data_IF_730565604404
#
_entry.id   IF_730565604404
#
_cell.length_a   1.000
_cell.length_b   1.000
_cell.length_c   1.000
_cell.angle_alpha   90.00
_cell.angle_beta   90.00
_cell.angle_gamma   90.00
#
_symmetry.space_group_name_H-M   'P 1'
#
loop_
_entity.id
_entity.type
_entity.pdbx_description
1 polymer ?
#
# COMPACT_ATOMS: atom_id res chain seq x y z
N UNK A 1 58.63 -42.53 -52.88
CA UNK A 1 58.37 -43.88 -53.35
C UNK A 1 57.14 -44.10 -52.54
N UNK A 2 56.42 -45.62 -52.93
CA UNK A 2 54.80 -45.30 -52.01
C UNK A 2 54.86 -45.72 -50.98
N UNK A 3 55.89 -45.50 -50.38
CA UNK A 3 55.61 -45.32 -48.53
C UNK A 3 54.97 -44.16 -48.38
N UNK A 4 55.60 -42.95 -49.03
CA UNK A 4 54.97 -41.59 -48.93
C UNK A 4 53.50 -41.48 -49.22
N UNK A 5 53.14 -42.00 -50.30
CA UNK A 5 51.58 -41.43 -50.75
C UNK A 5 50.89 -42.50 -49.68
N UNK A 6 51.26 -43.72 -48.79
CA UNK A 6 50.62 -44.54 -48.05
C UNK A 6 50.11 -43.52 -46.76
N UNK A 7 51.44 -42.97 -45.91
CA UNK A 7 51.70 -41.72 -44.92
C UNK A 7 50.64 -40.78 -45.51
N UNK A 8 50.41 -39.91 -46.92
CA UNK A 8 49.94 -38.90 -46.99
C UNK A 8 47.97 -39.36 -46.70
N UNK A 9 48.18 -40.58 -47.39
CA UNK A 9 46.82 -40.89 -47.40
C UNK A 9 46.34 -41.13 -45.67
N UNK A 10 46.90 -41.75 -45.23
CA UNK A 10 46.60 -41.92 -43.36
C UNK A 10 46.57 -40.69 -42.73
N UNK A 11 47.46 -39.54 -43.07
CA UNK A 11 47.36 -38.15 -42.19
C UNK A 11 46.09 -37.69 -42.93
N UNK A 12 45.44 -37.59 -44.12
CA UNK A 12 44.75 -37.18 -44.64
C UNK A 12 42.92 -37.61 -43.67
N UNK A 13 43.09 -39.36 -43.67
CA UNK A 13 42.13 -39.84 -43.17
C UNK A 13 41.75 -39.41 -41.12
N UNK A 14 43.11 -39.42 -41.00
CA UNK A 14 43.16 -39.04 -39.51
C UNK A 14 42.63 -37.69 -39.30
N UNK A 15 42.99 -36.81 -40.44
CA UNK A 15 42.16 -35.59 -40.41
C UNK A 15 41.07 -35.21 -40.25
N UNK A 16 40.66 -35.47 -41.14
CA UNK A 16 39.32 -35.77 -41.40
C UNK A 16 38.24 -36.56 -40.30
N UNK A 17 38.68 -37.38 -39.50
CA UNK A 17 38.19 -37.76 -38.49
C UNK A 17 38.04 -36.85 -37.25
N UNK A 18 39.57 -35.99 -36.84
CA UNK A 18 39.28 -35.02 -36.18
C UNK A 18 38.69 -33.85 -36.29
N UNK A 19 38.52 -33.73 -37.70
CA UNK A 19 37.67 -32.66 -38.12
C UNK A 19 36.02 -32.90 -37.95
N UNK A 20 35.55 -34.17 -37.65
CA UNK A 20 34.00 -34.86 -38.09
C UNK A 20 34.33 -34.60 -36.16
N UNK A 21 34.77 -35.12 -35.49
CA UNK A 21 34.63 -35.06 -34.01
C UNK A 21 34.72 -33.41 -32.92
N UNK A 22 35.56 -32.67 -33.79
CA UNK A 22 35.32 -31.19 -33.10
C UNK A 22 34.07 -30.58 -33.55
N UNK A 23 33.69 -31.19 -35.23
CA UNK A 23 32.43 -30.91 -35.59
C UNK A 23 31.21 -31.37 -34.52
N UNK A 24 31.26 -32.18 -34.36
CA UNK A 24 30.22 -33.31 -33.63
C UNK A 24 29.72 -32.71 -31.98
N UNK A 25 31.27 -31.95 -32.00
CA UNK A 25 31.36 -31.66 -30.18
C UNK A 25 30.49 -30.63 -30.17
N UNK A 26 31.34 -29.37 -31.30
CA UNK A 26 30.39 -27.96 -31.31
C UNK A 26 28.98 -28.39 -31.95
N UNK A 27 28.58 -28.78 -32.45
CA UNK A 27 27.17 -29.32 -32.62
C UNK A 27 26.05 -29.74 -31.43
N UNK A 28 27.01 -30.58 -30.98
CA UNK A 28 26.23 -31.19 -29.54
C UNK A 28 26.04 -30.00 -28.79
N UNK A 29 27.06 -29.02 -28.31
CA UNK A 29 27.60 -28.04 -26.99
C UNK A 29 26.22 -27.09 -27.78
N UNK A 30 26.29 -26.25 -29.17
CA UNK A 30 25.31 -25.47 -29.42
C UNK A 30 23.54 -26.07 -29.43
N UNK A 31 23.37 -27.46 -29.81
CA UNK A 31 22.41 -27.79 -29.26
C UNK A 31 21.55 -27.60 -27.90
N UNK A 32 22.70 -28.10 -26.68
CA UNK A 32 22.57 -28.23 -25.30
C UNK A 32 22.55 -26.59 -24.68
N UNK A 33 22.93 -25.90 -25.35
CA UNK A 33 22.73 -24.29 -25.30
C UNK A 33 21.58 -23.61 -26.05
N UNK A 34 20.95 -24.19 -26.98
CA UNK A 34 19.78 -23.84 -27.65
C UNK A 34 18.74 -23.97 -26.53
N UNK A 35 18.92 -25.32 -26.14
CA UNK A 35 17.65 -26.38 -25.71
C UNK A 35 17.58 -25.35 -23.86
N UNK A 36 18.80 -25.13 -23.27
CA UNK A 36 18.85 -24.73 -22.14
C UNK A 36 17.97 -22.81 -22.60
N UNK A 37 18.51 -22.31 -23.17
CA UNK A 37 17.88 -20.97 -23.80
C UNK A 37 16.51 -20.87 -24.08
N UNK A 38 15.67 -22.28 -24.29
CA UNK A 38 14.37 -22.08 -24.81
C UNK A 38 13.69 -22.65 -23.38
N UNK A 39 14.72 -22.81 -22.88
CA UNK A 39 13.88 -23.20 -21.11
C UNK A 39 13.47 -22.58 -20.18
N UNK A 40 14.69 -21.33 -20.32
CA UNK A 40 14.90 -20.11 -19.61
C UNK A 40 13.96 -19.28 -20.18
N UNK A 41 14.07 -18.55 -21.99
CA UNK A 41 12.81 -18.20 -22.39
C UNK A 41 11.34 -18.83 -21.88
N UNK A 42 11.07 -19.94 -21.81
CA UNK A 42 9.63 -20.35 -21.11
C UNK A 42 9.18 -20.24 -19.82
N UNK A 43 10.46 -20.27 -19.25
CA UNK A 43 10.32 -19.89 -17.29
C UNK A 43 9.53 -18.42 -17.29
N UNK A 44 10.72 -17.59 -17.61
CA UNK A 44 10.44 -15.69 -18.06
C UNK A 44 9.07 -15.62 -18.60
N UNK A 45 8.45 -16.47 -19.87
CA UNK A 45 7.53 -16.66 -20.67
C UNK A 45 6.03 -16.55 -19.39
N UNK A 46 5.98 -17.36 -18.98
CA UNK A 46 5.47 -18.28 -17.58
C UNK A 46 5.06 -17.23 -16.93
N UNK A 47 6.65 -16.95 -16.19
CA UNK A 47 6.53 -15.60 -15.34
C UNK A 47 5.81 -14.51 -15.13
N UNK A 48 6.11 -14.17 -16.75
CA UNK A 48 5.34 -12.77 -17.40
C UNK A 48 3.82 -13.04 -17.28
N UNK A 49 3.25 -14.19 -17.69
CA UNK A 49 1.90 -13.81 -17.84
C UNK A 49 1.50 -14.53 -16.57
N UNK A 50 1.95 -15.01 -15.60
CA UNK A 50 1.37 -14.84 -13.95
C UNK A 50 1.36 -13.60 -13.74
N UNK A 51 2.47 -12.76 -13.52
CA UNK A 51 2.15 -11.74 -13.35
C UNK A 51 1.22 -11.05 -13.95
N UNK A 52 1.25 -11.11 -15.49
CA UNK A 52 0.36 -9.83 -15.93
C UNK A 52 -1.19 -10.22 -15.75
N UNK A 53 -1.59 -11.72 -15.13
CA UNK A 53 -3.07 -11.88 -14.94
C UNK A 53 -2.90 -11.31 -13.28
N UNK A 54 -1.95 -11.65 -12.33
CA UNK A 54 -2.30 -11.11 -11.05
C UNK A 54 -2.53 -9.34 -10.86
N UNK A 55 -1.65 -8.53 -12.23
CA UNK A 55 -1.96 -7.40 -12.19
C UNK A 55 -3.25 -7.04 -12.64
N UNK A 56 -3.99 -7.50 -13.97
CA UNK A 56 -5.20 -7.97 -14.09
C UNK A 56 -6.37 -7.69 -12.94
N UNK A 57 -6.01 -9.04 -11.97
CA UNK A 57 -7.16 -8.64 -11.23
C UNK A 57 -6.82 -7.56 -9.99
N UNK A 58 -5.80 -7.40 -9.62
CA UNK A 58 -5.45 -6.17 -8.86
C UNK A 58 -5.93 -4.86 -9.22
N UNK A 59 -6.24 -5.09 -10.80
CA UNK A 59 -6.75 -3.39 -11.32
C UNK A 59 -7.93 -3.53 -11.54
N UNK A 60 -8.78 -4.70 -11.76
CA UNK A 60 -10.13 -4.78 -11.59
C UNK A 60 -10.86 -4.47 -10.40
N UNK A 61 -9.97 -5.19 -8.95
CA UNK A 61 -10.25 -4.92 -7.59
C UNK A 61 -10.42 -3.35 -7.45
N UNK A 62 -8.97 -2.85 -7.47
CA UNK A 62 -9.19 -0.94 -7.79
C UNK A 62 -10.22 -0.56 -8.09
N UNK A 63 -10.20 -0.83 -9.62
CA UNK A 63 -11.79 -0.36 -10.31
C UNK A 63 -13.12 -0.73 -9.38
N UNK A 64 -13.42 -1.49 -9.31
CA UNK A 64 -14.55 -2.21 -8.08
C UNK A 64 -14.62 -1.54 -6.92
N UNK A 65 -13.57 -1.64 -5.79
CA UNK A 65 -13.40 -0.59 -4.64
C UNK A 65 -14.07 0.93 -5.09
N UNK A 66 -13.43 1.55 -5.80
CA UNK A 66 -13.16 2.91 -6.55
C UNK A 66 -15.03 3.10 -6.57
N UNK A 67 -15.21 2.39 -7.62
CA UNK A 67 -16.92 2.38 -8.12
C UNK A 67 -17.68 2.54 -6.53
N UNK A 68 -17.50 1.06 -5.83
CA UNK A 68 -18.35 1.16 -4.18
C UNK A 68 -18.33 2.81 -3.84
N UNK A 69 -16.87 3.13 -3.66
CA UNK A 69 -16.44 4.39 -2.95
C UNK A 69 -17.43 5.19 -3.27
N UNK A 70 -17.73 6.09 -4.47
CA UNK A 70 -18.35 6.83 -5.20
C UNK A 70 -19.45 6.90 -4.92
N UNK A 71 -20.15 5.34 -4.82
CA UNK A 71 -21.51 4.78 -4.54
C UNK A 71 -22.08 5.68 -3.37
N UNK A 72 -21.09 5.02 -2.22
CA UNK A 72 -21.30 5.28 -0.88
C UNK A 72 -21.26 6.76 -0.25
N UNK A 73 -20.17 7.82 -0.95
CA UNK A 73 -19.99 8.93 -1.18
C UNK A 73 -20.98 9.19 -1.30
N UNK A 74 -21.67 9.15 -2.81
CA UNK A 74 -22.22 9.87 -3.04
C UNK A 74 -24.10 10.10 -2.18
N UNK A 75 -24.30 8.83 -1.74
CA UNK A 75 -25.49 8.04 -0.55
C UNK A 75 -24.90 9.21 0.84
N UNK A 76 -24.00 9.10 1.30
CA UNK A 76 -23.51 9.96 2.11
C UNK A 76 -23.56 11.87 2.25
N UNK A 77 -23.20 12.05 0.92
CA UNK A 77 -23.60 13.59 0.34
C UNK A 77 -24.92 13.72 0.06
N UNK A 78 -26.15 12.71 -0.11
CA UNK A 78 -27.06 13.45 -0.38
C UNK A 78 -27.85 13.19 1.56
N UNK A 79 -27.67 12.00 2.04
CA UNK A 79 -28.21 12.29 3.69
C UNK A 79 -27.48 13.67 4.42
N UNK A 80 -26.28 13.47 4.57
CA UNK A 80 -25.75 15.14 4.47
C UNK A 80 -26.27 16.37 4.19
N UNK A 81 -27.13 16.48 3.06
CA UNK A 81 -27.79 17.09 2.32
C UNK A 81 -29.52 17.26 3.42
N UNK A 82 -29.53 16.22 3.53
CA UNK A 82 -31.09 16.50 3.62
C UNK A 82 -30.92 17.02 5.38
N UNK A 83 -29.58 16.21 6.06
CA UNK A 83 -29.26 16.61 7.46
C UNK A 83 -29.51 18.64 7.49
N UNK A 84 -28.68 18.81 6.83
CA UNK A 84 -28.62 20.36 6.44
C UNK A 84 -29.56 20.85 6.28
N UNK A 85 -30.67 20.39 5.87
CA UNK A 85 -32.18 20.83 5.34
C UNK A 85 -32.69 20.95 6.71
N UNK A 86 -32.85 19.94 7.41
CA UNK A 86 -33.48 19.53 8.64
C UNK A 86 -33.20 20.73 9.57
N UNK A 87 -31.79 20.98 9.27
CA UNK A 87 -30.73 21.98 10.23
C UNK A 87 -31.72 23.22 10.30
N UNK A 88 -32.17 23.59 8.97
CA UNK A 88 -32.35 25.16 8.62
C UNK A 88 -33.75 25.49 8.57
N UNK A 89 -34.26 23.98 8.33
CA UNK A 89 -35.58 24.28 8.53
C UNK A 89 -36.58 24.69 9.92
N UNK A 90 -35.53 24.67 10.71
CA UNK A 90 -36.06 25.19 12.34
C UNK A 90 -37.12 27.08 12.15
N UNK A 91 -38.16 26.09 12.39
CA UNK A 91 -39.46 26.97 12.76
C UNK A 91 -38.72 28.72 13.07
N UNK A 92 -39.09 29.64 12.70
CA UNK A 92 -38.57 30.72 13.72
C UNK A 92 -39.36 30.50 14.94
N UNK A 93 -38.77 30.74 15.91
CA UNK A 93 -39.44 30.94 17.39
C UNK A 93 -39.14 32.57 17.64
N UNK A 94 -39.94 33.47 17.63
CA UNK A 94 -40.12 34.70 18.43
C UNK A 94 -40.17 34.74 19.97
N UNK A 95 -38.60 34.99 19.88
CA UNK A 95 -38.23 34.95 21.49
C UNK A 95 -36.41 34.85 21.41
N UNK A 96 -35.95 35.67 21.36
CA UNK A 96 -34.87 36.15 22.28
C UNK A 96 -33.50 35.52 21.93
N UNK A 97 -32.46 36.57 21.54
CA UNK A 97 -31.66 36.50 20.85
C UNK A 97 -30.53 35.91 22.15
N UNK A 98 -29.69 34.97 21.81
CA UNK A 98 -28.18 35.03 21.40
C UNK A 98 -27.49 34.67 20.22
N UNK A 99 -26.90 35.45 19.77
CA UNK A 99 -26.43 34.86 18.43
C UNK A 99 -25.07 34.22 18.84
N UNK A 100 -24.92 33.21 19.13
CA UNK A 100 -23.51 32.91 19.42
C UNK A 100 -22.80 32.36 17.46
N UNK A 101 -22.36 32.88 17.74
CA UNK A 101 -21.17 33.32 16.36
C UNK A 101 -20.39 31.88 16.50
N UNK A 102 -20.81 30.67 15.72
CA UNK A 102 -20.48 29.23 15.38
C UNK A 102 -18.85 29.72 14.60
N UNK A 103 -17.76 30.61 14.92
CA UNK A 103 -17.07 30.97 14.58
C UNK A 103 -15.64 30.69 15.37
N UNK A 104 -15.39 29.73 15.47
CA UNK A 104 -13.94 29.11 16.42
C UNK A 104 -14.00 28.14 17.31
N UNK A 105 -14.25 26.65 16.83
CA UNK A 105 -14.02 25.57 17.67
C UNK A 105 -12.98 24.65 16.73
N UNK A 106 -11.70 25.12 16.68
CA UNK A 106 -10.79 23.61 16.68
C UNK A 106 -10.44 23.37 18.19
N UNK A 107 -10.66 23.84 18.66
CA UNK A 107 -10.27 23.57 20.23
C UNK A 107 -11.52 23.05 21.15
N UNK A 108 -11.11 21.18 21.04
CA UNK A 108 -12.25 20.45 21.93
C UNK A 108 -12.40 20.90 23.55
N UNK A 109 -13.61 20.83 24.42
CA UNK A 109 -13.54 21.03 25.88
C UNK A 109 -12.84 19.52 26.94
N UNK A 110 -12.86 19.84 27.55
CA UNK A 110 -12.03 18.86 28.57
C UNK A 110 -13.61 17.65 28.80
N UNK A 111 -13.44 16.58 28.43
CA UNK A 111 -13.95 15.00 28.20
C UNK A 111 -14.68 14.86 29.85
N UNK A 112 -13.80 15.68 30.82
CA UNK A 112 -14.66 15.42 32.19
C UNK A 112 -15.28 16.40 32.56
N UNK A 113 -14.94 17.93 32.49
CA UNK A 113 -15.52 18.49 33.52
C UNK A 113 -16.55 19.41 32.40
N UNK A 114 -15.92 19.27 31.03
CA UNK A 114 -16.85 19.83 29.66
C UNK A 114 -16.57 21.54 29.94
N UNK A 115 -16.06 21.85 31.00
CA UNK A 115 -16.01 23.90 31.26
C UNK A 115 -15.07 24.12 30.62
N UNK A 116 -13.71 23.40 31.30
CA UNK A 116 -12.45 24.36 30.34
C UNK A 116 -11.75 23.57 28.92
N UNK A 117 -11.24 24.61 28.26
CA UNK A 117 -10.31 24.03 27.29
C UNK A 117 -9.59 22.48 27.35
N UNK A 118 -9.88 21.69 26.13
CA UNK A 118 -8.61 20.60 26.28
C UNK A 118 -6.91 21.02 26.15
N UNK A 119 -5.81 20.82 26.57
CA UNK A 119 -4.50 21.03 26.88
C UNK A 119 -3.65 19.75 27.58
N UNK A 120 -4.35 18.72 27.94
CA UNK A 120 -3.13 18.13 28.13
C UNK A 120 -3.45 16.62 27.63
N UNK A 121 -2.21 16.04 26.89
CA UNK A 121 -1.79 14.66 26.48
C UNK A 121 -1.22 13.92 27.12
N UNK A 122 -1.97 12.57 26.69
CA UNK A 122 -1.53 11.14 27.79
C UNK A 122 -0.45 10.46 26.87
N UNK A 123 0.25 10.22 27.42
CA UNK A 123 1.02 8.71 26.83
C UNK A 123 0.82 7.52 27.13
N UNK A 124 1.20 6.26 26.64
CA UNK A 124 1.90 6.51 25.35
C UNK A 124 0.67 6.68 24.38
N UNK A 125 -0.07 6.61 23.84
CA UNK A 125 -1.41 7.11 22.84
C UNK A 125 -1.84 8.69 22.19
N UNK A 126 -0.76 9.13 22.68
CA UNK A 126 -0.78 11.05 22.12
C UNK A 126 -2.26 11.41 22.36
N UNK A 127 -3.54 11.20 23.01
CA UNK A 127 -4.81 11.80 22.94
C UNK A 127 -4.92 13.12 23.76
N UNK A 128 -5.41 14.09 23.57
CA UNK A 128 -5.14 15.39 23.80
C UNK A 128 -6.99 14.87 24.15
N UNK A 129 -7.21 14.99 25.86
CA UNK A 129 -8.39 14.64 26.24
C UNK A 129 -9.29 15.09 27.18
N UNK A 130 -8.11 16.23 28.05
CA UNK A 130 -8.11 16.52 29.10
C UNK A 130 -7.59 18.03 29.55
N UNK A 131 -8.37 19.04 30.17
CA UNK A 131 -7.70 20.13 30.75
C UNK A 131 -6.83 19.56 32.26
N UNK A 132 -5.53 20.93 32.16
CA UNK A 132 -4.83 20.79 33.32
C UNK A 132 -5.67 20.22 34.78
N UNK A 133 -6.52 20.61 34.86
CA UNK A 133 -7.53 20.31 36.24
C UNK A 133 -7.82 18.64 36.36
N UNK A 134 -8.54 18.24 35.72
CA UNK A 134 -8.50 17.30 35.41
C UNK A 134 -7.75 16.22 35.33
N UNK A 135 -6.63 16.38 34.92
CA UNK A 135 -5.32 15.61 34.57
C UNK A 135 -5.01 14.81 35.82
N UNK A 136 -4.88 15.06 36.80
CA UNK A 136 -4.67 14.63 38.01
C UNK A 136 -5.90 13.28 38.41
N UNK A 137 -6.97 13.11 37.99
CA UNK A 137 -8.00 12.50 38.11
C UNK A 137 -8.11 11.21 37.18
N UNK A 138 -7.08 10.92 36.90
CA UNK A 138 -7.01 10.21 34.99
C UNK A 138 -6.10 9.57 35.31
N UNK A 139 -6.13 7.90 35.57
CA UNK A 139 -5.04 6.95 35.48
C UNK A 139 -5.22 6.38 34.05
N UNK A 140 -6.11 6.67 33.21
CA UNK A 140 -6.33 6.17 31.86
C UNK A 140 -6.63 6.75 30.49
N UNK A 141 -6.43 6.79 29.80
CA UNK A 141 -6.45 7.39 28.72
C UNK A 141 -8.49 7.30 28.23
N UNK A 142 -9.06 9.04 28.43
CA UNK A 142 -10.48 8.66 27.86
C UNK A 142 -11.01 8.62 27.01
N UNK A 143 -10.19 8.29 25.69
CA UNK A 143 -10.21 8.40 24.60
C UNK A 143 -10.42 6.86 23.78
N UNK A 144 -9.54 6.37 24.62
CA UNK A 144 -8.76 5.08 24.03
C UNK A 144 -8.41 3.58 25.16
N UNK A 145 -8.18 4.47 26.62
CA UNK A 145 -8.70 3.33 27.70
C UNK A 145 -6.85 3.14 28.00
N UNK A 146 -5.98 3.36 27.29
CA UNK A 146 -4.78 3.18 27.51
C UNK A 146 -4.08 4.04 28.52
N UNK A 147 -3.20 3.07 29.80
CA UNK A 147 -2.88 3.51 30.78
C UNK A 147 -2.25 4.48 30.45
N UNK A 148 -2.06 5.62 31.55
CA UNK A 148 -1.99 7.06 31.67
C UNK A 148 -0.07 6.53 32.16
N UNK A 149 0.96 6.88 31.46
CA UNK A 149 2.64 6.85 31.89
C UNK A 149 3.15 7.54 32.28
N UNK A 150 2.09 8.69 31.38
CA UNK A 150 2.90 10.29 31.47
C UNK A 150 1.81 11.26 30.77
N UNK A 151 2.05 12.41 30.91
CA UNK A 151 1.36 13.17 30.22
C UNK A 151 2.02 14.98 29.72
N UNK A 152 1.62 15.55 29.18
CA UNK A 152 2.05 16.89 28.70
C UNK A 152 1.04 18.18 28.33
N UNK A 153 1.51 18.76 29.19
CA UNK A 153 0.35 20.10 29.07
C UNK A 153 0.87 20.91 27.58
N UNK A 154 -0.11 21.50 26.86
CA UNK A 154 0.10 21.98 25.35
C UNK A 154 -0.69 23.32 25.68
N UNK A 155 -0.05 24.39 25.22
CA UNK A 155 -0.73 25.29 24.62
C UNK A 155 -0.90 25.81 23.50
N UNK A 156 -2.23 26.07 23.56
CA UNK A 156 -2.75 25.98 21.88
C UNK A 156 -2.87 27.76 21.97
N UNK A 157 -2.62 28.51 21.26
CA UNK A 157 -2.59 29.96 21.20
C UNK A 157 -3.63 30.23 20.01
#
# INVERSE_FOLDING_TARGET
TQQNKRLTKLILEEQKRQQAVLLLECESRIKNLMLQKDEELALARNKTSELQDFMRVAEMETKAWEKKAIEKGAIAADLQTRLNQVKNNKVPNPGGGVESKIEKMMGGYCKLCQLKSLCVVFFPCRHLCCCKSCEPLLGHCPVCQTVKEGCLEVFLG
#
